data_IF_354176097678
#
_entry.id   IF_354176097678
#
_cell.length_a   1.000
_cell.length_b   1.000
_cell.length_c   1.000
_cell.angle_alpha   90.00
_cell.angle_beta   90.00
_cell.angle_gamma   90.00
#
_symmetry.space_group_name_H-M   'P 1'
#
loop_
_entity.id
_entity.type
_entity.pdbx_description
1 polymer ?
#
# COMPACT_ATOMS: atom_id res chain seq x y z
N UNK A 1 58.08 -2.01 -40.66
CA UNK A 1 57.77 -0.71 -39.84
C UNK A 1 56.97 -0.47 -40.07
N UNK A 2 55.60 -0.57 -41.58
CA UNK A 2 54.48 -0.05 -41.53
C UNK A 2 52.92 -1.11 -40.96
N UNK A 3 53.41 -1.93 -40.88
CA UNK A 3 52.74 -3.15 -40.20
C UNK A 3 52.59 -2.67 -38.33
N UNK A 4 53.77 -2.54 -37.74
CA UNK A 4 53.69 -2.08 -35.95
C UNK A 4 52.71 -0.88 -35.69
N UNK A 5 52.69 0.03 -36.21
CA UNK A 5 51.84 1.76 -36.52
C UNK A 5 50.62 1.25 -36.59
N UNK A 6 50.00 0.32 -37.72
CA UNK A 6 48.59 -0.02 -37.92
C UNK A 6 48.06 -0.98 -36.32
N UNK A 7 48.87 -1.83 -35.83
CA UNK A 7 48.24 -2.56 -34.65
C UNK A 7 48.60 -1.49 -34.00
N UNK A 8 49.45 -1.17 -33.11
CA UNK A 8 48.97 0.19 -32.16
C UNK A 8 48.19 0.77 -32.73
N UNK A 9 47.69 1.48 -34.09
CA UNK A 9 46.57 2.09 -33.87
C UNK A 9 44.79 2.18 -33.53
N UNK A 10 44.98 0.37 -34.08
CA UNK A 10 44.39 -0.56 -33.81
C UNK A 10 43.54 -1.04 -32.26
N UNK A 11 44.78 -1.20 -31.62
CA UNK A 11 44.97 -1.36 -30.38
C UNK A 11 44.59 -0.07 -29.39
N UNK A 12 45.36 1.45 -30.12
CA UNK A 12 44.84 2.33 -30.01
C UNK A 12 42.73 2.79 -29.65
N UNK A 13 42.22 2.58 -30.55
CA UNK A 13 41.25 2.80 -30.72
C UNK A 13 40.28 2.28 -29.95
N UNK A 14 40.88 0.74 -29.98
CA UNK A 14 40.13 -0.39 -28.82
C UNK A 14 40.17 -0.08 -27.71
N UNK A 15 41.47 0.65 -27.49
CA UNK A 15 41.21 1.48 -25.59
C UNK A 15 40.83 2.15 -25.40
N UNK A 16 40.45 3.44 -26.86
CA UNK A 16 39.65 4.90 -27.04
C UNK A 16 38.24 3.96 -26.78
N UNK A 17 37.73 3.16 -27.11
CA UNK A 17 36.55 2.72 -27.17
C UNK A 17 36.21 1.38 -25.81
N UNK A 18 37.38 1.48 -25.18
CA UNK A 18 37.26 0.79 -24.29
C UNK A 18 37.35 1.26 -22.92
N UNK A 19 38.16 2.61 -23.19
CA UNK A 19 38.10 3.89 -22.11
C UNK A 19 36.39 4.63 -21.98
N UNK A 20 36.12 4.89 -23.29
CA UNK A 20 34.39 5.06 -23.38
C UNK A 20 33.31 4.50 -22.63
N UNK A 21 33.68 3.08 -22.78
CA UNK A 21 32.62 2.36 -22.49
C UNK A 21 32.74 2.18 -20.50
N UNK A 22 34.32 2.48 -19.99
CA UNK A 22 34.41 2.24 -18.85
C UNK A 22 33.70 3.64 -18.27
N UNK A 23 33.81 4.89 -19.22
CA UNK A 23 33.31 6.27 -18.46
C UNK A 23 31.62 5.78 -18.34
N UNK A 24 31.00 5.47 -19.41
CA UNK A 24 29.52 5.23 -19.12
C UNK A 24 29.40 4.35 -18.14
N UNK A 25 30.12 3.11 -17.46
CA UNK A 25 29.83 2.50 -16.53
C UNK A 25 29.89 3.32 -15.13
N UNK A 26 30.86 4.15 -15.37
CA UNK A 26 31.66 5.09 -14.36
C UNK A 26 30.58 6.19 -13.55
N UNK A 27 29.43 6.69 -14.84
CA UNK A 27 28.67 7.48 -14.61
C UNK A 27 27.00 6.73 -14.27
N UNK A 28 27.01 5.16 -14.46
CA UNK A 28 25.68 4.75 -14.02
C UNK A 28 25.16 5.18 -12.87
N UNK A 29 25.98 5.13 -11.53
CA UNK A 29 25.44 5.33 -10.15
C UNK A 29 25.12 6.80 -9.99
N UNK A 30 25.66 8.11 -10.60
CA UNK A 30 25.18 9.19 -10.72
C UNK A 30 23.79 9.03 -11.67
N UNK A 31 23.63 8.59 -12.67
CA UNK A 31 22.70 8.45 -13.73
C UNK A 31 20.90 7.85 -13.10
N UNK A 32 21.87 6.67 -12.20
CA UNK A 32 20.54 5.79 -11.40
C UNK A 32 19.95 6.98 -10.62
N UNK A 33 20.76 8.17 -9.93
CA UNK A 33 20.35 8.69 -8.60
C UNK A 33 19.32 10.06 -9.15
N UNK A 34 19.66 10.29 -10.64
CA UNK A 34 19.06 11.17 -11.46
C UNK A 34 18.24 10.89 -11.53
N UNK A 35 17.68 9.36 -12.21
CA UNK A 35 16.32 8.66 -12.46
C UNK A 35 15.62 8.37 -11.07
N UNK A 36 15.94 8.10 -10.24
CA UNK A 36 15.26 7.85 -8.85
C UNK A 36 14.70 8.89 -8.42
N UNK A 37 15.70 10.10 -8.64
CA UNK A 37 15.08 11.44 -8.01
C UNK A 37 13.86 11.90 -8.90
N UNK A 38 13.81 11.96 -10.08
CA UNK A 38 12.76 12.25 -11.07
C UNK A 38 11.99 11.23 -11.01
N UNK A 39 11.81 9.83 -10.75
CA UNK A 39 10.37 8.83 -11.29
C UNK A 39 10.74 7.52 -11.95
N UNK A 40 11.77 8.15 -12.79
CA UNK A 40 12.39 7.02 -13.97
C UNK A 40 12.30 5.79 -13.39
N UNK A 41 11.61 5.27 -12.54
CA UNK A 41 11.74 4.02 -11.27
C UNK A 41 12.63 2.57 -12.73
N UNK A 42 12.01 2.74 -14.07
CA UNK A 42 11.91 1.47 -14.93
C UNK A 42 13.11 1.59 -15.26
N UNK A 43 14.06 2.48 -15.63
CA UNK A 43 15.00 2.90 -15.97
C UNK A 43 16.45 2.47 -15.03
N UNK A 44 15.78 3.53 -13.74
CA UNK A 44 16.96 2.69 -12.74
C UNK A 44 16.63 1.39 -12.00
N UNK A 45 15.90 0.71 -12.50
CA UNK A 45 16.15 -0.77 -12.19
C UNK A 45 16.90 -1.78 -13.82
N UNK A 46 16.49 -1.15 -15.25
CA UNK A 46 17.49 -1.60 -15.82
C UNK A 46 18.92 -1.50 -15.84
N UNK A 47 19.26 -0.36 -15.41
CA UNK A 47 20.72 0.50 -14.61
C UNK A 47 21.44 -1.22 -13.70
N UNK A 48 20.34 -0.97 -12.59
CA UNK A 48 20.72 -2.38 -11.54
C UNK A 48 20.63 -3.57 -12.24
N UNK A 49 19.85 -4.12 -13.01
CA UNK A 49 20.00 -4.93 -13.43
C UNK A 49 21.33 -5.58 -14.58
N UNK A 50 21.46 -4.32 -15.76
CA UNK A 50 22.57 -4.39 -16.31
C UNK A 50 24.01 -4.90 -15.23
N UNK A 51 24.10 -3.51 -14.14
CA UNK A 51 25.29 -3.47 -13.50
C UNK A 51 25.58 -5.32 -12.53
N UNK A 52 24.66 -5.76 -11.95
CA UNK A 52 24.68 -7.46 -11.43
C UNK A 52 24.90 -8.22 -12.60
N UNK A 53 24.88 -8.07 -14.09
CA UNK A 53 25.26 -8.59 -14.63
C UNK A 53 26.34 -8.59 -14.86
N UNK A 54 26.94 -7.67 -15.11
CA UNK A 54 28.46 -7.07 -15.08
C UNK A 54 28.91 -7.80 -14.06
N UNK A 55 28.11 -7.62 -12.86
CA UNK A 55 28.93 -7.84 -11.47
C UNK A 55 29.72 -9.05 -11.21
N UNK A 56 28.57 -10.12 -11.99
CA UNK A 56 28.62 -11.63 -12.56
C UNK A 56 29.33 -12.17 -13.17
N UNK A 57 29.81 -11.31 -13.88
CA UNK A 57 30.33 -11.62 -15.50
C UNK A 57 32.08 -11.27 -15.02
N UNK A 58 32.45 -10.39 -14.81
CA UNK A 58 33.53 -9.62 -13.94
C UNK A 58 33.79 -9.82 -12.62
N UNK A 59 33.78 -11.25 -11.77
CA UNK A 59 34.00 -10.64 -10.15
C UNK A 59 35.26 -10.52 -9.57
N UNK A 60 36.50 -10.16 -10.36
CA UNK A 60 37.70 -10.17 -10.47
C UNK A 60 38.13 -8.41 -10.01
N UNK A 61 37.37 -7.54 -10.49
CA UNK A 61 37.81 -6.05 -10.72
C UNK A 61 36.56 -5.53 -9.34
N UNK A 62 37.26 -4.82 -8.97
CA UNK A 62 37.23 -4.16 -7.80
C UNK A 62 36.16 -2.61 -7.59
N UNK A 63 36.42 -2.40 -9.09
CA UNK A 63 35.78 -1.21 -9.05
C UNK A 63 34.48 -1.35 -9.49
N UNK A 64 33.97 -2.61 -10.38
CA UNK A 64 32.47 -3.21 -10.31
C UNK A 64 31.57 -3.06 -9.61
N UNK A 65 32.89 -4.22 -8.65
CA UNK A 65 31.85 -4.27 -7.33
C UNK A 65 31.41 -2.84 -6.11
N UNK A 66 32.63 -2.14 -6.66
CA UNK A 66 31.96 -0.51 -5.64
C UNK A 66 31.16 0.08 -6.56
N UNK A 67 30.86 -0.18 -7.68
CA UNK A 67 29.86 0.91 -9.02
C UNK A 67 28.18 0.69 -8.50
N UNK A 68 28.44 -1.32 -8.08
CA UNK A 68 27.56 -1.80 -7.41
C UNK A 68 26.37 -2.06 -6.56
N UNK A 69 27.91 -2.08 -5.60
CA UNK A 69 27.25 -1.29 -3.77
C UNK A 69 26.59 0.44 -4.19
N UNK A 70 27.26 1.20 -4.53
CA UNK A 70 26.62 2.43 -4.94
C UNK A 70 25.65 2.64 -5.60
N UNK A 71 24.77 2.11 -6.57
CA UNK A 71 23.66 1.87 -7.26
C UNK A 71 23.02 0.86 -6.41
N UNK A 72 23.28 -0.27 -5.73
CA UNK A 72 22.75 -0.57 -4.51
C UNK A 72 21.57 -0.12 -3.36
N UNK A 73 22.63 0.99 -2.97
CA UNK A 73 21.92 2.12 -2.06
C UNK A 73 21.19 3.13 -2.50
N UNK A 74 21.34 2.97 -4.31
CA UNK A 74 20.04 4.18 -5.04
C UNK A 74 18.72 3.56 -5.45
N UNK A 75 19.24 2.42 -5.16
CA UNK A 75 17.84 1.09 -5.51
C UNK A 75 17.03 1.20 -4.33
N UNK A 76 18.13 0.95 -3.14
CA UNK A 76 17.64 1.03 -1.59
C UNK A 76 16.43 2.30 -1.04
N UNK A 77 17.14 3.20 -1.57
CA UNK A 77 16.74 4.61 -1.45
C UNK A 77 14.93 4.70 -2.01
N UNK A 78 15.14 4.52 -3.54
CA UNK A 78 14.13 3.85 -4.60
C UNK A 78 12.91 3.30 -3.97
N UNK A 79 13.24 2.15 -3.33
CA UNK A 79 12.41 0.92 -2.39
C UNK A 79 12.07 1.53 -1.61
N UNK A 80 12.25 2.52 -0.41
CA UNK A 80 12.21 3.63 0.25
C UNK A 80 11.10 4.44 0.03
N UNK A 81 11.52 4.94 -0.86
CA UNK A 81 10.33 6.06 -2.01
C UNK A 81 9.45 5.28 -1.96
N UNK A 82 9.51 4.68 -2.66
CA UNK A 82 8.16 3.63 -3.55
C UNK A 82 7.22 3.65 -2.19
N UNK A 83 7.30 2.48 -1.34
CA UNK A 83 6.71 2.44 -0.22
C UNK A 83 6.17 3.56 0.69
N UNK A 84 6.77 4.67 0.57
CA UNK A 84 6.37 6.06 1.36
C UNK A 84 5.22 6.01 0.52
N UNK A 85 5.42 6.03 -1.45
CA UNK A 85 4.08 6.78 -2.13
C UNK A 85 3.65 5.57 -1.80
N UNK A 86 3.29 4.54 -1.46
CA UNK A 86 2.52 3.66 -1.01
C UNK A 86 1.25 3.96 0.04
N UNK A 87 1.63 4.87 0.93
CA UNK A 87 1.13 5.70 2.20
C UNK A 87 0.36 6.92 1.40
N UNK A 88 0.46 7.59 0.36
CA UNK A 88 -0.02 8.74 -0.03
C UNK A 88 -1.54 8.15 -0.87
N UNK A 89 -2.52 9.27 -1.24
CA UNK A 89 -3.80 8.96 -2.15
C UNK A 89 -2.78 8.45 -3.65
N UNK A 90 -3.13 7.31 -4.32
CA UNK A 90 -3.06 6.47 -5.51
C UNK A 90 -3.85 5.91 -5.92
N UNK A 91 -4.50 6.46 -7.30
CA UNK A 91 -4.96 5.96 -8.08
C UNK A 91 -4.54 4.21 -8.16
N UNK A 92 -5.66 3.29 -8.47
CA UNK A 92 -5.13 1.45 -8.51
C UNK A 92 -4.01 1.26 -9.23
N UNK A 93 -4.11 2.02 -10.73
CA UNK A 93 -3.40 2.00 -11.87
C UNK A 93 -1.70 2.48 -11.64
N UNK A 94 -1.52 3.35 -10.27
CA UNK A 94 -0.02 3.84 -10.23
C UNK A 94 0.23 2.86 -8.81
N UNK A 95 -0.51 2.28 -8.16
CA UNK A 95 -0.45 1.57 -6.87
C UNK A 95 -0.04 -0.29 -7.64
N UNK A 96 -0.25 -0.57 -8.83
CA UNK A 96 -0.28 -1.43 -9.29
C UNK A 96 1.15 -1.88 -9.81
N UNK A 97 1.81 -0.06 -10.84
CA UNK A 97 2.81 0.03 -11.13
C UNK A 97 3.96 -0.10 -10.18
N UNK A 98 3.71 1.07 -9.14
CA UNK A 98 4.69 1.08 -7.72
C UNK A 98 4.79 -0.40 -7.01
N UNK A 99 3.91 -1.70 -6.50
CA UNK A 99 3.90 -2.82 -6.60
C UNK A 99 5.03 -3.84 -7.91
N UNK A 100 4.36 -3.44 -9.02
CA UNK A 100 5.11 -4.16 -9.88
C UNK A 100 6.72 -3.80 -9.87
N UNK A 101 7.13 -2.62 -9.58
CA UNK A 101 8.89 -2.07 -9.34
C UNK A 101 9.13 -2.61 -7.91
N UNK A 102 8.50 -2.67 -6.92
CA UNK A 102 8.91 -3.44 -5.42
C UNK A 102 9.16 -5.06 -6.12
N UNK A 103 8.41 -5.48 -6.61
CA UNK A 103 8.87 -6.94 -7.05
C UNK A 103 10.12 -7.27 -7.83
N UNK A 104 10.68 -6.23 -8.22
CA UNK A 104 11.82 -6.03 -8.90
C UNK A 104 13.10 -6.09 -8.21
N UNK A 105 12.95 -5.83 -7.33
CA UNK A 105 14.03 -5.27 -6.03
C UNK A 105 14.15 -6.29 -5.00
N UNK A 106 15.55 -6.67 -5.00
CA UNK A 106 15.51 -8.11 -3.81
C UNK A 106 15.55 -7.38 -2.44
N UNK A 107 14.81 -8.36 -1.33
CA UNK A 107 14.75 -9.27 -1.43
C UNK A 107 13.49 -10.03 -2.25
N UNK A 108 12.70 -9.00 -2.74
CA UNK A 108 11.13 -9.46 -3.19
C UNK A 108 10.70 -9.81 -4.59
N UNK A 109 12.53 -10.79 -5.46
CA UNK A 109 12.55 -11.32 -6.56
C UNK A 109 12.18 -12.53 -6.02
N UNK A 110 12.00 -13.31 -5.29
CA UNK A 110 11.65 -14.81 -4.70
C UNK A 110 10.16 -15.16 -4.76
N UNK A 111 9.66 -16.07 -4.85
CA UNK A 111 7.93 -16.17 -6.11
C UNK A 111 7.18 -16.68 -5.00
N UNK A 112 7.39 -17.30 -3.27
CA UNK A 112 6.45 -17.70 -2.52
C UNK A 112 6.24 -17.25 -1.34
N UNK A 113 7.40 -17.10 -0.58
CA UNK A 113 7.71 -16.38 0.90
C UNK A 113 7.42 -14.59 0.42
N UNK A 114 7.54 -14.68 -0.04
CA UNK A 114 7.63 -12.81 -0.23
C UNK A 114 6.72 -12.35 -0.91
N UNK A 115 5.86 -13.02 -1.53
CA UNK A 115 4.24 -12.19 -2.20
C UNK A 115 4.09 -12.51 -0.85
N UNK A 116 3.84 -13.10 0.03
CA UNK A 116 3.18 -12.21 1.96
C UNK A 116 3.78 -11.10 2.56
N UNK A 117 5.27 -11.01 2.08
CA UNK A 117 6.04 -10.14 2.84
C UNK A 117 5.08 -9.03 1.97
N UNK A 118 4.95 -8.82 0.49
CA UNK A 118 4.91 -7.71 -0.40
C UNK A 118 3.55 -7.30 0.16
N UNK A 119 2.31 -8.45 0.17
CA UNK A 119 1.12 -8.21 0.58
C UNK A 119 0.60 -7.52 1.69
N UNK A 120 1.97 -8.18 2.66
CA UNK A 120 1.78 -7.42 4.31
C UNK A 120 2.39 -5.82 4.21
N UNK A 121 3.12 -5.70 3.81
CA UNK A 121 3.45 -4.21 3.29
C UNK A 121 2.05 -3.19 2.21
N UNK A 122 2.18 -3.58 1.53
CA UNK A 122 1.25 -3.09 1.08
C UNK A 122 -0.63 -2.50 2.09
N UNK A 123 -0.74 -3.75 2.31
CA UNK A 123 -1.93 -3.68 3.08
C UNK A 123 -1.55 -2.62 4.75
N UNK A 124 -0.42 -2.75 5.30
CA UNK A 124 0.17 -2.12 6.39
C UNK A 124 -0.14 -0.41 5.62
N UNK A 125 0.67 -0.34 4.49
CA UNK A 125 0.79 1.18 3.95
C UNK A 125 -0.74 1.79 4.11
N UNK A 126 -1.68 0.80 2.82
CA UNK A 126 -3.22 1.43 2.86
C UNK A 126 -3.47 1.31 4.51
N UNK A 127 -3.03 0.80 5.77
CA UNK A 127 -3.88 1.23 6.99
C UNK A 127 -2.67 2.50 7.20
N UNK A 128 -1.58 2.44 7.22
CA UNK A 128 -1.40 4.16 7.74
C UNK A 128 -1.83 4.96 6.83
N UNK A 129 -2.10 5.54 5.38
CA UNK A 129 -2.97 6.30 4.64
C UNK A 129 -4.33 6.35 5.51
N UNK A 130 -4.80 5.21 5.47
CA UNK A 130 -6.04 5.46 6.48
C UNK A 130 -6.28 6.44 7.61
N UNK A 131 -5.46 5.47 8.26
CA UNK A 131 -4.82 6.50 9.50
C UNK A 131 -5.09 7.75 9.52
N UNK A 132 -3.26 8.16 8.31
CA UNK A 132 -3.56 9.78 8.37
C UNK A 132 -4.50 10.81 8.05
N UNK A 133 -5.58 10.17 6.72
CA UNK A 133 -6.64 10.58 6.48
C UNK A 133 -7.67 10.89 7.33
N UNK A 134 -7.60 9.87 8.90
CA UNK A 134 -8.18 10.08 9.52
C UNK A 134 -7.72 11.10 10.53
N UNK A 135 -6.73 11.63 10.28
CA UNK A 135 -5.59 12.42 11.30
C UNK A 135 -6.09 14.00 10.96
N UNK A 136 -5.86 13.86 9.75
CA UNK A 136 -6.32 15.09 8.85
C UNK A 136 -7.84 15.62 9.38
N UNK A 137 -8.77 15.22 9.90
CA UNK A 137 -10.24 15.21 10.19
C UNK A 137 -10.03 15.68 11.34
N UNK A 138 -9.42 15.72 12.22
CA UNK A 138 -8.93 15.74 13.77
C UNK A 138 -9.52 17.10 13.88
N UNK A 139 -9.09 18.73 13.16
CA UNK A 139 -10.03 19.65 13.65
C UNK A 139 -11.38 19.94 13.38
N UNK A 140 -12.10 18.80 12.91
CA UNK A 140 -13.65 18.80 12.61
C UNK A 140 -14.23 18.27 14.15
N UNK A 141 -13.55 17.56 14.57
CA UNK A 141 -13.63 17.16 16.13
C UNK A 141 -14.24 18.48 16.98
N UNK A 142 -13.23 19.58 17.21
CA UNK A 142 -13.61 20.81 17.83
C UNK A 142 -14.71 21.22 16.97
N UNK A 143 -14.91 21.61 16.05
CA UNK A 143 -16.30 22.31 15.58
C UNK A 143 -17.10 21.82 15.34
N UNK A 144 -17.50 20.67 15.07
CA UNK A 144 -19.06 19.34 15.00
C UNK A 144 -18.71 18.07 15.07
N UNK A 145 -18.64 17.55 16.07
CA UNK A 145 -18.63 16.09 16.34
C UNK A 145 -19.40 15.08 15.44
N UNK A 146 -20.71 15.54 15.27
CA UNK A 146 -21.42 14.64 14.02
C UNK A 146 -20.35 14.57 12.59
N UNK A 147 -20.57 16.05 12.25
CA UNK A 147 -19.92 15.90 10.82
C UNK A 147 -18.52 15.42 10.66
N UNK A 148 -16.79 15.50 12.19
CA UNK A 148 -16.36 14.43 12.29
C UNK A 148 -16.93 12.80 12.16
N UNK A 149 -17.77 12.65 12.85
CA UNK A 149 -18.31 11.14 12.65
C UNK A 149 -18.60 10.18 11.31
N UNK A 150 -19.37 11.43 10.71
CA UNK A 150 -19.93 10.89 9.44
C UNK A 150 -18.73 11.14 8.97
N UNK A 151 -17.73 12.10 8.29
CA UNK A 151 -16.70 11.78 7.74
C UNK A 151 -15.73 10.92 7.76
N UNK A 152 -15.85 10.21 8.84
CA UNK A 152 -14.51 9.22 9.69
C UNK A 152 -15.42 8.29 8.89
N UNK A 153 -16.43 7.63 8.74
CA UNK A 153 -16.86 6.87 8.25
C UNK A 153 -17.38 6.41 7.17
N UNK A 154 -17.27 8.16 6.02
CA UNK A 154 -17.01 7.77 4.73
C UNK A 154 -15.67 7.49 4.09
N UNK A 155 -14.88 8.25 4.76
CA UNK A 155 -13.15 8.00 4.44
C UNK A 155 -13.08 6.31 5.01
N UNK A 156 -13.16 5.73 5.87
CA UNK A 156 -13.01 4.70 6.22
C UNK A 156 -13.90 3.53 5.15
N UNK A 157 -15.12 3.94 4.40
CA UNK A 157 -15.73 3.15 3.84
C UNK A 157 -14.96 2.94 2.30
N UNK A 158 -14.66 4.41 2.27
CA UNK A 158 -14.04 4.58 0.62
C UNK A 158 -12.67 4.00 0.53
N UNK A 159 -11.49 4.27 1.73
CA UNK A 159 -10.45 3.73 1.38
C UNK A 159 -10.15 1.97 2.12
N UNK A 160 -10.92 2.21 2.46
CA UNK A 160 -10.81 0.35 3.14
C UNK A 160 -11.55 -0.59 1.71
N UNK A 161 -12.79 -0.10 1.06
CA UNK A 161 -13.33 -1.18 -0.14
C UNK A 161 -12.11 -0.74 -1.45
N UNK A 162 -11.87 0.40 -1.59
CA UNK A 162 -10.61 0.68 -2.87
C UNK A 162 -9.23 -0.07 -2.29
N UNK A 163 -8.90 -0.11 -1.11
CA UNK A 163 -7.61 -0.69 -0.50
C UNK A 163 -7.77 -2.57 -1.34
N UNK A 164 -9.22 -3.23 -0.45
CA UNK A 164 -9.58 -4.56 -0.72
C UNK A 164 -9.51 -5.03 -1.96
N UNK A 165 -10.12 -3.90 -2.85
CA UNK A 165 -10.64 -4.00 -4.43
C UNK A 165 -9.12 -4.32 -5.27
N UNK A 166 -8.27 -3.55 -4.95
CA UNK A 166 -6.92 -3.37 -5.39
C UNK A 166 -6.18 -4.50 -5.08
N UNK A 167 -6.27 -4.88 -3.53
CA UNK A 167 -5.54 -5.90 -2.93
C UNK A 167 -5.58 -7.61 -4.05
N UNK A 168 -6.92 -7.70 -4.16
CA UNK A 168 -7.64 -8.99 -4.58
C UNK A 168 -7.11 -8.99 -6.42
N UNK A 169 -7.22 -7.64 -6.75
CA UNK A 169 -6.57 -7.24 -8.30
C UNK A 169 -5.13 -7.31 -8.09
N UNK A 170 -4.74 -7.09 -7.50
CA UNK A 170 -3.18 -7.12 -7.33
C UNK A 170 -2.64 -9.12 -6.98
N UNK A 171 -3.37 -9.26 -5.84
CA UNK A 171 -2.89 -10.69 -5.65
C UNK A 171 -3.97 -11.61 -6.25
N UNK A 172 -4.32 -11.99 -6.98
CA UNK A 172 -5.12 -13.08 -6.98
C UNK A 172 -5.34 -14.70 -6.36
N UNK A 173 -6.01 -14.86 -5.71
CA UNK A 173 -5.88 -15.96 -5.18
C UNK A 173 -5.97 -17.13 -5.98
N UNK A 174 -4.93 -17.34 -6.25
CA UNK A 174 -4.58 -18.62 -6.95
C UNK A 174 -5.28 -20.01 -6.44
N UNK A 175 -6.00 -20.95 -7.29
CA UNK A 175 -7.04 -22.02 -6.96
C UNK A 175 -6.44 -23.35 -5.96
N UNK A 176 -5.02 -22.81 -5.36
CA UNK A 176 -4.55 -23.47 -3.75
C UNK A 176 -5.41 -22.83 -2.99
N UNK A 177 -5.42 -24.04 -1.97
CA UNK A 177 -6.23 -23.59 -0.48
C UNK A 177 -5.58 -22.94 0.23
N UNK A 178 -4.10 -22.95 0.53
CA UNK A 178 -3.29 -22.24 1.20
C UNK A 178 -3.33 -20.94 0.80
N UNK A 179 -3.33 -20.46 -0.11
CA UNK A 179 -2.65 -18.85 -0.39
C UNK A 179 -4.41 -17.79 0.12
N UNK A 180 -5.91 -19.03 -0.77
CA UNK A 180 -6.43 -18.56 -0.51
C UNK A 180 -7.33 -18.11 1.31
N UNK A 181 -6.91 -18.73 1.96
CA UNK A 181 -6.52 -18.87 3.32
C UNK A 181 -6.19 -17.63 4.06
N UNK A 182 -4.28 -17.57 3.45
CA UNK A 182 -3.94 -16.61 3.75
C UNK A 182 -3.93 -15.22 3.61
N UNK A 183 -5.06 -14.79 2.38
CA UNK A 183 -5.32 -13.72 1.87
C UNK A 183 -6.69 -13.42 2.94
N UNK A 184 -7.20 -14.58 3.12
CA UNK A 184 -8.44 -14.05 4.01
C UNK A 184 -8.38 -13.13 5.19
N UNK A 185 -7.00 -14.28 5.72
CA UNK A 185 -6.77 -13.75 6.71
C UNK A 185 -5.87 -12.22 7.01
N UNK A 186 -5.03 -12.35 6.23
CA UNK A 186 -4.44 -10.48 6.00
C UNK A 186 -5.59 -9.45 5.67
N UNK A 187 -6.35 -9.99 5.11
CA UNK A 187 -7.60 -9.03 4.81
C UNK A 187 -8.76 -8.76 6.12
N UNK A 188 -8.69 -10.24 6.95
CA UNK A 188 -9.62 -9.83 7.76
C UNK A 188 -8.77 -9.13 9.30
N UNK A 189 -7.24 -9.10 9.50
CA UNK A 189 -6.65 -8.52 10.23
C UNK A 189 -6.65 -7.00 9.77
N UNK A 190 -6.01 -6.75 8.41
CA UNK A 190 -6.59 -5.44 8.37
C UNK A 190 -7.36 -4.86 8.43
N UNK A 191 -8.83 -5.52 7.98
CA UNK A 191 -10.13 -4.51 8.40
C UNK A 191 -10.53 -4.58 9.99
N UNK A 192 -10.19 -5.61 10.54
CA UNK A 192 -10.20 -5.47 11.91
C UNK A 192 -9.37 -4.43 12.47
N UNK A 193 -8.38 -3.85 12.28
CA UNK A 193 -7.32 -2.66 12.60
C UNK A 193 -8.11 -1.63 12.52
N UNK A 194 -8.49 -1.64 11.23
CA UNK A 194 -9.38 -0.12 11.04
C UNK A 194 -10.35 0.35 12.13
N UNK A 195 -11.52 -1.37 11.95
CA UNK A 195 -12.60 -1.02 12.83
C UNK A 195 -12.32 -1.01 14.23
N UNK A 196 -11.34 -1.18 14.77
CA UNK A 196 -10.68 -0.93 15.94
C UNK A 196 -10.71 0.88 16.24
N UNK A 197 -10.00 1.25 15.37
CA UNK A 197 -9.60 2.72 15.32
C UNK A 197 -11.35 3.42 15.22
N UNK A 198 -12.07 2.79 14.36
CA UNK A 198 -13.78 3.08 13.99
C UNK A 198 -14.09 3.19 15.57
N UNK A 199 -13.89 2.00 16.38
CA UNK A 199 -14.65 1.71 17.43
C UNK A 199 -14.34 3.13 18.60
N UNK A 200 -12.78 2.92 18.27
CA UNK A 200 -12.50 3.93 19.20
C UNK A 200 -13.28 5.24 18.86
N UNK A 201 -12.95 6.19 17.89
CA UNK A 201 -13.52 7.36 17.21
C UNK A 201 -15.17 6.93 18.19
N UNK A 202 -15.70 6.19 17.66
CA UNK A 202 -17.28 6.16 18.15
C UNK A 202 -17.24 6.76 19.76
N UNK A 203 -16.27 6.08 20.24
CA UNK A 203 -16.72 5.91 21.76
C UNK A 203 -16.01 7.09 22.27
N UNK A 204 -15.25 8.17 22.07
CA UNK A 204 -15.05 9.11 22.48
C UNK A 204 -16.11 9.89 21.96
N UNK A 205 -16.66 10.46 20.60
CA UNK A 205 -17.64 11.14 20.18
C UNK A 205 -18.88 11.24 20.04
N UNK A 206 -19.42 9.49 20.29
CA UNK A 206 -20.85 9.55 19.80
C UNK A 206 -21.89 9.77 21.04
N UNK A 207 -21.16 9.53 22.13
CA UNK A 207 -21.94 9.90 23.65
C UNK A 207 -22.46 11.76 23.56
N UNK A 208 -21.45 12.27 22.81
CA UNK A 208 -21.62 14.14 22.67
C UNK A 208 -23.04 13.80 21.93
N UNK A 209 -23.47 13.51 21.17
CA UNK A 209 -24.47 13.59 20.07
C UNK A 209 -26.02 13.43 20.84
N UNK A 210 -26.31 14.09 21.22
CA UNK A 210 -27.59 14.40 21.95
C UNK A 210 -28.82 13.80 21.21
N UNK A 211 -28.68 14.40 19.73
CA UNK A 211 -29.97 14.09 18.95
C UNK A 211 -30.34 12.82 18.34
N UNK A 212 -31.45 12.34 18.79
CA UNK A 212 -31.94 10.81 18.27
C UNK A 212 -32.06 10.96 16.99
N UNK A 213 -31.87 11.81 15.67
CA UNK A 213 -32.09 11.57 14.80
C UNK A 213 -31.18 11.26 13.99
N UNK A 214 -29.99 12.58 14.73
CA UNK A 214 -28.77 12.52 13.98
C UNK A 214 -27.85 10.97 14.14
N UNK A 215 -27.83 10.57 15.79
CA UNK A 215 -27.35 9.29 16.19
C UNK A 215 -28.25 8.34 15.11
N UNK A 216 -29.15 8.00 15.54
CA UNK A 216 -29.73 7.09 14.19
C UNK A 216 -29.13 7.79 12.86
N UNK A 217 -28.63 8.51 12.11
CA UNK A 217 -28.78 8.64 10.64
C UNK A 217 -27.18 7.92 10.57
N UNK A 218 -26.20 8.34 11.61
CA UNK A 218 -24.71 7.78 12.10
C UNK A 218 -24.74 6.04 12.21
N UNK A 219 -25.80 5.78 13.07
CA UNK A 219 -25.92 4.40 13.02
C UNK A 219 -26.18 3.35 11.62
N UNK A 220 -27.24 4.06 11.03
CA UNK A 220 -27.29 3.45 9.84
C UNK A 220 -26.38 3.61 8.59
N UNK A 221 -25.93 4.92 8.76
CA UNK A 221 -24.47 4.97 8.07
C UNK A 221 -23.47 4.17 8.05
N UNK A 222 -23.13 3.41 9.88
CA UNK A 222 -22.21 2.05 9.91
C UNK A 222 -22.59 0.69 9.65
N UNK A 223 -23.90 0.84 9.48
CA UNK A 223 -24.59 -0.19 9.00
C UNK A 223 -23.82 -0.47 7.33
N UNK A 224 -24.63 0.58 6.63
CA UNK A 224 -24.07 0.86 5.53
C UNK A 224 -22.78 0.71 5.31
N UNK A 225 -21.60 1.05 6.12
CA UNK A 225 -20.59 0.68 5.59
C UNK A 225 -20.15 -0.62 5.63
N UNK A 226 -20.33 -1.44 7.15
CA UNK A 226 -20.19 -2.57 7.49
C UNK A 226 -20.75 -3.69 6.30
N UNK A 227 -21.72 -3.32 5.53
CA UNK A 227 -22.39 -3.77 4.33
C UNK A 227 -21.68 -3.81 2.77
N UNK A 228 -21.33 -2.83 2.67
CA UNK A 228 -20.18 -2.74 1.95
C UNK A 228 -18.73 -3.14 1.92
N UNK A 229 -18.21 -3.06 2.99
CA UNK A 229 -17.41 -4.31 3.13
C UNK A 229 -17.74 -5.62 3.53
N UNK A 230 -18.97 -6.28 3.91
CA UNK A 230 -18.85 -7.59 3.82
C UNK A 230 -19.38 -8.12 2.00
N UNK A 231 -19.26 -7.22 1.13
CA UNK A 231 -19.55 -7.66 -0.25
C UNK A 231 -18.32 -8.44 -0.30
N UNK A 232 -17.11 -7.93 0.01
CA UNK A 232 -15.95 -7.93 -0.02
C UNK A 232 -15.18 -9.20 1.23
N UNK A 233 -15.83 -9.81 1.94
CA UNK A 233 -15.73 -10.50 3.44
C UNK A 233 -15.25 -9.56 4.86
N UNK A 234 -15.63 -8.65 4.27
CA UNK A 234 -15.30 -7.85 6.00
C UNK A 234 -16.48 -7.21 6.42
N UNK A 235 -17.72 -7.93 6.66
CA UNK A 235 -18.59 -7.68 7.72
C UNK A 235 -18.29 -7.75 8.95
N UNK A 236 -18.40 -6.59 9.62
CA UNK A 236 -18.13 -6.41 10.65
C UNK A 236 -19.07 -5.99 11.71
N UNK A 237 -20.63 -6.01 11.50
CA UNK A 237 -21.38 -6.22 12.12
C UNK A 237 -21.92 -6.63 13.41
N UNK A 238 -21.30 -7.88 13.63
CA UNK A 238 -21.57 -8.46 14.70
C UNK A 238 -20.51 -7.90 15.72
N UNK A 239 -18.54 -7.77 15.36
CA UNK A 239 -17.93 -7.07 16.08
C UNK A 239 -18.25 -5.80 16.69
N UNK A 240 -18.79 -4.99 15.53
CA UNK A 240 -19.09 -3.26 16.22
C UNK A 240 -20.34 -4.06 17.18
N UNK A 241 -21.63 -4.59 17.14
CA UNK A 241 -22.29 -5.01 18.11
C UNK A 241 -22.10 -5.23 19.42
N UNK A 242 -20.94 -6.41 19.81
CA UNK A 242 -20.19 -7.14 20.50
C UNK A 242 -19.42 -5.78 21.27
N UNK A 243 -18.93 -4.68 20.36
CA UNK A 243 -17.91 -3.68 20.80
C UNK A 243 -19.00 -2.23 21.63
N UNK A 244 -20.04 -2.06 21.06
CA UNK A 244 -21.16 -1.49 21.81
C UNK A 244 -21.72 -2.39 23.15
N UNK A 245 -22.07 -3.45 23.06
CA UNK A 245 -22.65 -3.66 24.13
C UNK A 245 -21.80 -4.41 25.37
N UNK A 246 -20.62 -4.93 24.89
CA UNK A 246 -19.87 -5.63 26.03
C UNK A 246 -19.18 -4.77 27.32
N UNK A 247 -19.36 -3.92 27.38
CA UNK A 247 -18.34 -2.84 28.18
C UNK A 247 -19.05 -1.87 28.61
N UNK A 248 -20.95 -2.46 29.37
CA UNK A 248 -21.72 -1.30 29.65
C UNK A 248 -21.27 -0.06 30.27
N UNK A 249 -21.07 0.72 29.40
CA UNK A 249 -20.67 2.03 28.87
C UNK A 249 -22.14 2.64 27.94
N UNK A 250 -22.92 1.77 27.20
CA UNK A 250 -24.43 2.55 27.22
C UNK A 250 -24.31 2.97 26.09
N UNK A 251 -23.18 3.29 25.43
CA UNK A 251 -22.87 4.02 23.85
C UNK A 251 -24.40 4.10 23.30
N UNK A 252 -24.71 3.06 22.83
CA UNK A 252 -25.60 2.80 21.94
C UNK A 252 -26.49 1.70 23.12
N UNK A 253 -27.44 1.26 22.73
CA UNK A 253 -28.62 0.25 23.05
C UNK A 253 -29.20 -0.80 22.28
N UNK A 254 -29.11 -1.66 22.72
CA UNK A 254 -29.16 -3.30 22.12
C UNK A 254 -30.80 -2.75 21.20
N UNK A 255 -31.29 -2.47 22.02
CA UNK A 255 -33.34 -1.59 21.22
C UNK A 255 -32.69 -0.62 20.16
N UNK A 256 -31.71 0.32 20.18
CA UNK A 256 -31.42 1.54 19.70
C UNK A 256 -30.91 0.72 18.15
N UNK A 257 -30.23 -0.08 18.45
CA UNK A 257 -29.52 -0.92 17.06
C UNK A 257 -30.17 -1.97 16.46
N UNK A 258 -31.17 -2.37 17.05
CA UNK A 258 -31.93 -3.46 16.54
C UNK A 258 -33.11 -2.28 15.56
N UNK A 259 -33.92 -1.20 15.84
CA UNK A 259 -34.60 -0.57 15.12
C UNK A 259 -33.86 0.10 14.42
N UNK A 260 -32.42 0.41 13.89
CA UNK A 260 -31.98 0.80 12.70
C UNK A 260 -31.55 -0.38 12.26
N UNK A 261 -31.32 -1.51 12.40
CA UNK A 261 -31.87 -2.75 11.53
C UNK A 261 -32.59 -3.13 10.88
N UNK A 262 -34.17 -3.19 11.52
CA UNK A 262 -35.40 -3.03 11.06
C UNK A 262 -35.23 -2.20 10.06
N UNK A 263 -35.29 -0.43 10.15
CA UNK A 263 -35.18 0.40 9.29
C UNK A 263 -34.52 0.28 8.12
N UNK A 264 -33.52 -0.18 8.14
CA UNK A 264 -32.51 -0.95 6.94
C UNK A 264 -33.28 -2.04 6.00
N UNK A 265 -33.74 -3.02 6.84
CA UNK A 265 -34.22 -3.96 6.47
C UNK A 265 -35.75 -3.48 5.67
N UNK A 266 -36.12 -2.97 6.10
CA UNK A 266 -37.69 -1.63 5.69
C UNK A 266 -37.26 -1.50 4.35
N UNK A 267 -36.49 -0.23 4.34
CA UNK A 267 -35.68 0.06 3.44
C UNK A 267 -35.18 -0.43 2.11
N UNK A 268 -34.80 -1.20 2.28
CA UNK A 268 -34.33 -2.29 1.20
C UNK A 268 -35.08 -3.16 0.72
N UNK A 269 -36.44 -3.66 1.18
CA UNK A 269 -37.56 -4.04 0.54
C UNK A 269 -38.38 -3.40 0.25
N UNK A 270 -38.40 -1.84 -0.08
CA UNK A 270 -39.40 -0.95 -0.46
C UNK A 270 -38.79 -0.41 -1.96
N UNK A 271 -37.25 -0.82 -2.55
CA UNK A 271 -36.33 -0.54 -3.42
C UNK A 271 -36.50 -1.83 -3.90
N UNK A 272 -37.19 -3.22 -3.92
CA UNK A 272 -37.76 -4.42 -4.66
C UNK A 272 -38.78 -4.20 -5.11
#
# INVERSE_FOLDING_TARGET
NNDNLSINDKNLTLLLNSMDNIIDILELPSLTNACVKSGYYSESLQINSYIKQLSTKYQNIPLISSISIEINKEISYMLSALIRLLRSDLKQSTTIKVLSYIRKILPFNDSISLNKNLKRIYLHSRYLFIINELSVLNPLKSHSTEKFIKRSIEVIREYCFSSIITFQTIFPSNNQQPDKIDNTQLLYGFIKNIIIHLILILRENFPKIIDIQIRDSLLLQIVYCSQSLGRIGGEFSSLLLNFLNKNKSGIITDSEWCKVLKKQKSLIKNFK
#
